data_IF_189093400118
#
_entry.id   IF_189093400118
#
_cell.length_a   1.000
_cell.length_b   1.000
_cell.length_c   1.000
_cell.angle_alpha   90.00
_cell.angle_beta   90.00
_cell.angle_gamma   90.00
#
_symmetry.space_group_name_H-M   'P 1'
#
loop_
_entity.id
_entity.type
_entity.pdbx_description
1 polymer ?
#
# COMPACT_ATOMS: atom_id res chain seq x y z
N UNK A 1 -0.62 2.90 0.73
CA UNK A 1 -0.13 2.01 0.24
C UNK A 1 1.88 2.64 0.62
N UNK A 2 2.86 2.26 1.84
CA UNK A 2 3.50 2.79 1.63
C UNK A 2 4.54 2.02 0.46
N UNK A 3 5.11 2.66 -0.04
CA UNK A 3 6.94 2.07 -1.20
C UNK A 3 7.49 1.69 -0.33
N UNK A 4 8.15 0.06 -0.66
CA UNK A 4 9.09 0.08 -0.01
C UNK A 4 10.31 0.79 -0.75
N UNK A 5 11.16 1.70 -0.20
CA UNK A 5 12.22 2.60 -0.29
C UNK A 5 13.03 1.59 -1.20
N UNK A 6 13.62 2.73 -2.52
CA UNK A 6 13.92 2.52 -3.65
C UNK A 6 15.69 2.36 -3.00
N UNK A 7 16.50 1.95 -2.17
CA UNK A 7 17.48 1.96 -1.61
C UNK A 7 18.17 1.03 -1.70
N UNK A 8 17.79 -0.29 -2.00
CA UNK A 8 18.42 -1.66 -2.66
C UNK A 8 18.90 -1.51 -3.86
N UNK A 9 19.44 -0.28 -4.85
CA UNK A 9 19.92 -0.32 -5.94
C UNK A 9 20.79 0.36 -5.99
N UNK A 10 21.94 -0.68 -6.03
CA UNK A 10 22.98 -0.17 -6.46
C UNK A 10 24.43 1.38 -5.11
N UNK A 11 24.76 0.24 -4.19
CA UNK A 11 25.81 0.39 -3.89
C UNK A 11 27.26 0.29 -4.78
N UNK A 12 27.49 1.02 -5.59
CA UNK A 12 28.33 1.39 -6.08
C UNK A 12 29.70 2.00 -4.88
N UNK A 13 30.72 1.13 -4.48
CA UNK A 13 31.09 1.18 -3.56
C UNK A 13 32.39 1.67 -4.18
N UNK A 14 32.55 3.68 -3.65
CA UNK A 14 33.56 4.29 -4.16
C UNK A 14 35.10 3.88 -4.03
N UNK A 15 35.59 3.18 -4.72
CA UNK A 15 37.42 3.09 -4.48
C UNK A 15 38.19 4.20 -5.04
N UNK A 16 38.77 4.69 -4.51
CA UNK A 16 39.58 5.98 -5.11
C UNK A 16 40.52 5.74 -5.77
N UNK A 17 40.55 6.10 -6.96
CA UNK A 17 42.37 5.59 -8.01
C UNK A 17 42.16 6.90 -8.94
N UNK A 18 43.12 7.94 -8.58
CA UNK A 18 43.79 8.52 -9.95
C UNK A 18 44.50 7.49 -10.71
N UNK A 19 44.24 7.97 -12.08
CA UNK A 19 45.44 7.18 -12.74
C UNK A 19 44.55 6.81 -14.33
N UNK A 20 44.76 7.40 -15.58
CA UNK A 20 43.99 7.02 -16.53
C UNK A 20 44.56 5.95 -17.69
N UNK A 21 43.52 5.84 -18.39
CA UNK A 21 43.57 4.97 -19.54
C UNK A 21 42.63 4.16 -20.60
N UNK A 22 42.26 5.12 -21.31
CA UNK A 22 41.40 4.19 -22.38
C UNK A 22 39.79 3.60 -21.93
N UNK A 23 38.83 4.27 -22.31
CA UNK A 23 37.74 3.86 -22.64
C UNK A 23 37.41 2.41 -23.80
N UNK A 24 36.55 1.79 -22.74
CA UNK A 24 36.22 0.61 -23.53
C UNK A 24 34.49 0.26 -23.35
N UNK A 25 33.68 0.32 -24.13
CA UNK A 25 32.11 0.46 -24.19
C UNK A 25 31.72 -0.96 -23.55
N UNK A 26 31.08 -0.51 -22.93
CA UNK A 26 30.01 -2.07 -22.36
C UNK A 26 29.18 -2.66 -23.36
N UNK A 27 29.52 -4.16 -23.50
CA UNK A 27 28.65 -4.64 -23.74
C UNK A 27 27.24 -4.62 -23.86
N UNK A 28 27.04 -4.44 -25.31
CA UNK A 28 25.51 -4.33 -25.19
C UNK A 28 24.40 -5.70 -24.98
N UNK A 29 24.19 -5.92 -23.66
CA UNK A 29 23.36 -6.88 -23.43
C UNK A 29 21.82 -6.85 -24.10
N UNK A 30 21.53 -7.84 -25.77
CA UNK A 30 20.28 -7.97 -26.01
C UNK A 30 19.11 -8.06 -25.41
N UNK A 31 18.13 -6.98 -25.39
CA UNK A 31 16.79 -6.92 -25.20
C UNK A 31 16.53 -8.39 -24.84
N UNK A 32 15.36 -8.96 -24.03
CA UNK A 32 15.11 -10.25 -24.33
C UNK A 32 13.71 -9.63 -24.95
N UNK A 33 13.47 -9.36 -25.82
CA UNK A 33 11.48 -9.31 -26.32
C UNK A 33 11.34 -10.55 -26.50
N UNK A 34 10.30 -11.02 -26.14
CA UNK A 34 9.66 -12.05 -26.40
C UNK A 34 9.18 -13.00 -25.36
N UNK A 35 9.96 -13.17 -24.02
CA UNK A 35 9.68 -14.89 -23.04
C UNK A 35 9.05 -13.75 -21.87
N UNK A 36 8.27 -13.01 -21.76
CA UNK A 36 7.19 -12.30 -20.46
C UNK A 36 5.93 -13.30 -21.05
N UNK A 37 5.01 -12.84 -21.56
CA UNK A 37 3.81 -13.68 -22.05
C UNK A 37 3.80 -14.93 -21.36
N UNK A 38 4.41 -15.90 -21.71
CA UNK A 38 4.73 -17.32 -20.93
C UNK A 38 4.50 -17.40 -19.83
N UNK A 39 5.48 -16.92 -19.29
CA UNK A 39 5.92 -16.38 -18.11
C UNK A 39 5.06 -16.47 -16.80
N UNK A 40 3.91 -14.99 -16.91
CA UNK A 40 3.42 -14.70 -15.96
C UNK A 40 1.86 -16.04 -16.29
N UNK A 41 1.55 -16.69 -17.38
CA UNK A 41 0.53 -17.80 -17.90
C UNK A 41 1.59 -19.05 -16.91
N UNK A 42 2.82 -19.43 -17.16
CA UNK A 42 3.38 -20.59 -16.61
C UNK A 42 3.33 -19.87 -15.02
N UNK A 43 3.19 -19.25 -14.35
CA UNK A 43 3.68 -18.43 -12.89
C UNK A 43 2.31 -19.19 -12.49
N UNK A 44 1.25 -18.38 -12.86
CA UNK A 44 -0.62 -19.20 -12.78
C UNK A 44 -0.71 -20.34 -12.58
N UNK A 45 0.10 -21.16 -13.98
CA UNK A 45 -0.41 -22.68 -13.76
C UNK A 45 0.62 -22.90 -12.35
N UNK A 46 1.58 -22.45 -12.07
CA UNK A 46 2.50 -23.26 -11.14
C UNK A 46 1.78 -22.50 -9.36
N UNK A 47 0.94 -22.10 -9.67
CA UNK A 47 -0.23 -21.31 -8.43
C UNK A 47 -1.72 -22.51 -8.39
N UNK A 48 -2.13 -22.84 -7.39
CA UNK A 48 -2.80 -24.33 -7.50
C UNK A 48 -3.98 -23.85 -7.33
N UNK A 49 -4.87 -23.72 -8.23
CA UNK A 49 -6.30 -23.39 -8.75
C UNK A 49 -7.26 -22.77 -7.13
N UNK A 50 -6.77 -23.88 -6.21
CA UNK A 50 -7.34 -23.48 -5.10
C UNK A 50 -6.86 -22.84 -4.03
N UNK A 51 -5.51 -22.20 -4.03
CA UNK A 51 -4.52 -21.02 -3.32
C UNK A 51 -5.69 -19.92 -2.98
N UNK A 52 -6.02 -19.66 -1.90
CA UNK A 52 -6.52 -18.17 -1.38
C UNK A 52 -6.08 -17.07 -2.11
N UNK A 53 -6.15 -16.44 -2.98
CA UNK A 53 -5.49 -15.51 -3.52
C UNK A 53 -5.97 -14.01 -3.07
N UNK A 54 -5.50 -13.24 -3.53
CA UNK A 54 -6.06 -11.52 -3.14
C UNK A 54 -5.85 -10.50 -4.49
N UNK A 55 -6.42 -9.67 -4.83
CA UNK A 55 -6.43 -9.12 -6.12
C UNK A 55 -5.98 -7.91 -5.80
N UNK A 56 -5.33 -7.16 -6.25
CA UNK A 56 -4.90 -5.33 -6.26
C UNK A 56 -5.25 -5.50 -7.80
N UNK A 57 -6.11 -3.79 -8.16
CA UNK A 57 -6.28 -3.13 -8.99
C UNK A 57 -5.44 -1.86 -9.11
N UNK A 58 -4.47 -1.34 -9.83
CA UNK A 58 -4.28 -0.21 -9.73
C UNK A 58 -4.71 0.64 -10.85
N UNK A 59 -5.42 1.59 -10.42
CA UNK A 59 -6.06 2.13 -11.43
C UNK A 59 -4.93 4.00 -11.85
N UNK A 60 -4.67 4.10 -12.26
CA UNK A 60 -2.89 5.28 -12.22
C UNK A 60 -3.54 6.75 -12.95
N UNK A 61 -5.13 6.90 -12.68
CA UNK A 61 -5.72 8.29 -12.86
C UNK A 61 -6.34 9.31 -11.69
N UNK A 62 -5.71 10.67 -11.76
CA UNK A 62 -6.06 11.54 -10.33
C UNK A 62 -6.52 12.63 -11.79
N UNK A 63 -8.04 13.45 -10.87
CA UNK A 63 -7.97 14.36 -11.25
C UNK A 63 -7.37 15.67 -11.44
N UNK A 64 -6.31 15.04 -10.00
CA UNK A 64 -5.32 15.97 -10.13
C UNK A 64 -4.30 15.78 -9.35
N UNK A 65 -3.31 15.62 -9.25
CA UNK A 65 -2.11 15.34 -8.66
C UNK A 65 -1.52 15.53 -7.26
N UNK A 66 -1.78 15.35 -5.91
CA UNK A 66 -1.67 16.16 -5.02
C UNK A 66 -0.16 16.31 -4.62
N UNK A 67 0.44 17.35 -3.64
CA UNK A 67 1.86 17.84 -3.69
C UNK A 67 2.69 16.63 -2.62
N UNK A 68 2.09 15.93 -2.34
CA UNK A 68 2.89 14.56 -1.47
C UNK A 68 2.70 13.35 -1.72
N UNK A 69 2.04 13.10 -2.61
CA UNK A 69 1.78 11.67 -3.62
C UNK A 69 2.94 11.45 -4.24
N UNK A 70 3.43 10.40 -4.55
CA UNK A 70 4.79 9.90 -4.99
C UNK A 70 4.44 8.46 -6.07
N UNK A 71 2.96 8.19 -5.79
CA UNK A 71 2.42 7.13 -6.55
C UNK A 71 2.00 7.14 -7.78
N UNK A 72 2.55 6.44 -8.90
CA UNK A 72 2.13 6.52 -10.33
C UNK A 72 1.05 6.57 -10.55
N UNK A 73 0.60 8.07 -11.12
CA UNK A 73 -0.62 8.56 -11.63
C UNK A 73 -0.51 9.69 -12.07
N UNK A 74 -1.42 9.70 -13.40
CA UNK A 74 -1.22 10.80 -14.42
C UNK A 74 -2.85 11.70 -14.01
N UNK A 75 -2.82 13.24 -13.96
CA UNK A 75 -3.92 13.81 -14.25
C UNK A 75 -4.25 14.49 -15.69
N UNK A 76 -5.21 14.73 -15.86
CA UNK A 76 -5.63 15.08 -16.95
C UNK A 76 -6.22 14.36 -18.61
N UNK A 77 -5.88 13.18 -18.05
CA UNK A 77 -5.82 11.92 -19.14
C UNK A 77 -7.67 12.57 -20.00
N UNK A 78 -8.04 12.05 -21.20
CA UNK A 78 -8.84 12.00 -21.81
C UNK A 78 -9.64 10.72 -21.32
N UNK A 79 -11.40 10.80 -21.20
CA UNK A 79 -12.01 9.60 -21.41
C UNK A 79 -11.51 8.60 -22.50
N UNK A 80 -11.06 8.69 -23.63
CA UNK A 80 -10.64 7.36 -24.25
C UNK A 80 -9.92 6.55 -23.39
N UNK A 81 -8.23 7.19 -23.46
CA UNK A 81 -7.62 6.41 -22.79
C UNK A 81 -7.85 6.16 -21.05
N UNK A 82 -8.81 6.37 -20.76
CA UNK A 82 -9.63 5.95 -19.49
C UNK A 82 -10.33 4.59 -19.95
N UNK A 83 -11.00 4.93 -20.98
CA UNK A 83 -11.93 3.73 -21.56
C UNK A 83 -11.30 2.64 -22.12
N UNK A 84 -9.94 2.86 -23.19
CA UNK A 84 -8.96 2.16 -23.38
C UNK A 84 -8.00 1.13 -22.24
N UNK A 85 -7.99 2.09 -21.14
CA UNK A 85 -7.41 1.34 -20.02
C UNK A 85 -8.21 0.28 -19.36
N UNK A 86 -9.32 0.86 -19.45
CA UNK A 86 -10.37 -0.38 -18.86
C UNK A 86 -10.35 -1.38 -19.89
N UNK A 87 -11.01 -1.04 -21.32
CA UNK A 87 -10.54 -2.28 -22.13
C UNK A 87 -9.31 -3.59 -21.83
N UNK A 88 -8.49 -2.63 -21.54
CA UNK A 88 -7.17 -3.74 -21.63
C UNK A 88 -7.21 -4.64 -20.19
N UNK A 89 -7.18 -3.87 -18.93
CA UNK A 89 -7.53 -4.21 -17.57
C UNK A 89 -8.36 -5.52 -17.62
N UNK A 90 -9.59 -5.19 -18.06
CA UNK A 90 -10.66 -6.54 -18.11
C UNK A 90 -10.20 -7.78 -18.75
N UNK A 91 -9.15 -7.10 -19.82
CA UNK A 91 -8.67 -8.34 -20.62
C UNK A 91 -7.94 -9.21 -19.40
N UNK A 92 -6.74 -8.60 -19.05
CA UNK A 92 -6.11 -9.18 -18.23
C UNK A 92 -6.98 -9.44 -16.95
N UNK A 93 -8.05 -9.31 -16.83
CA UNK A 93 -8.83 -9.69 -14.77
C UNK A 93 -9.66 -10.56 -15.24
N UNK A 94 -9.92 -10.64 -16.64
CA UNK A 94 -10.70 -11.83 -17.06
C UNK A 94 -9.97 -13.34 -17.81
N UNK A 95 -8.52 -13.05 -17.89
CA UNK A 95 -7.80 -13.86 -17.90
C UNK A 95 -7.22 -14.94 -16.90
N UNK A 96 -7.21 -13.70 -16.02
CA UNK A 96 -7.04 -14.32 -14.72
C UNK A 96 -7.81 -14.82 -13.58
N UNK A 97 -9.05 -14.14 -14.08
CA UNK A 97 -10.65 -14.82 -12.82
C UNK A 97 -10.86 -16.18 -13.84
N UNK A 98 -10.76 -16.18 -14.77
CA UNK A 98 -11.19 -17.87 -15.37
C UNK A 98 -10.04 -19.24 -15.21
N UNK A 99 -8.80 -18.69 -14.49
CA UNK A 99 -8.58 -19.84 -14.05
C UNK A 99 -8.75 -19.79 -12.92
N UNK A 100 -9.38 -19.48 -12.10
CA UNK A 100 -10.37 -19.35 -10.74
C UNK A 100 -11.54 -20.48 -10.43
N UNK A 101 -11.17 -21.18 -9.63
CA UNK A 101 -12.41 -22.13 -9.22
C UNK A 101 -13.53 -21.41 -7.99
N UNK A 102 -12.40 -20.66 -7.37
CA UNK A 102 -13.02 -19.93 -6.39
C UNK A 102 -12.67 -18.54 -5.94
N UNK A 103 -13.93 -17.72 -5.34
CA UNK A 103 -13.10 -15.88 -5.78
C UNK A 103 -11.94 -15.84 -4.90
N UNK A 104 -11.71 -13.90 -5.30
CA UNK A 104 -11.06 -13.79 -4.28
C UNK A 104 -10.86 -13.50 -2.81
N UNK A 105 -9.59 -13.74 -2.63
CA UNK A 105 -10.27 -13.77 -1.11
C UNK A 105 -10.33 -12.61 -0.75
N UNK A 106 -9.62 -11.50 -1.15
CA UNK A 106 -9.67 -9.72 -0.48
C UNK A 106 -9.33 -9.39 -2.17
N UNK A 107 -10.07 -8.28 -2.51
CA UNK A 107 -10.12 -7.44 -3.54
C UNK A 107 -9.95 -5.89 -3.38
N UNK A 108 -8.67 -5.39 -4.12
CA UNK A 108 -8.66 -3.46 -3.66
C UNK A 108 -8.00 -3.32 -4.71
N UNK A 109 -9.32 -1.90 -5.13
CA UNK A 109 -9.00 -1.02 -5.96
C UNK A 109 -8.44 0.13 -5.46
N UNK A 110 -7.39 0.90 -5.96
CA UNK A 110 -6.95 2.14 -5.64
C UNK A 110 -5.47 2.27 -6.47
N UNK A 111 -4.69 3.09 -6.43
CA UNK A 111 -3.82 3.70 -6.59
C UNK A 111 -3.77 5.29 -6.78
N UNK A 112 -4.36 5.56 -8.29
CA UNK A 112 -4.88 7.45 -8.29
C UNK A 112 -5.81 7.58 -8.19
N UNK A 113 -7.14 7.43 -8.26
CA UNK A 113 -8.57 7.39 -8.32
C UNK A 113 -9.52 6.88 -8.73
N UNK A 114 -9.95 5.52 -8.97
CA UNK A 114 -10.88 4.79 -9.08
C UNK A 114 -12.10 5.47 -9.43
N UNK A 115 -12.29 6.55 -8.50
CA UNK A 115 -13.33 7.20 -9.27
C UNK A 115 -13.53 8.32 -10.23
N UNK A 116 -12.24 8.32 -11.37
CA UNK A 116 -12.26 8.96 -12.52
C UNK A 116 -12.53 8.17 -13.44
N UNK A 117 -12.73 6.62 -13.05
CA UNK A 117 -13.46 5.98 -14.03
C UNK A 117 -15.10 6.12 -14.23
N UNK A 118 -15.59 5.83 -15.80
CA UNK A 118 -17.26 6.03 -15.68
C UNK A 118 -17.73 4.94 -14.77
N UNK A 119 -19.10 4.73 -14.77
CA UNK A 119 -20.01 4.54 -14.05
C UNK A 119 -19.69 2.53 -14.67
N UNK A 120 -20.30 2.69 -16.37
CA UNK A 120 -20.22 1.70 -16.54
C UNK A 120 -18.59 0.74 -16.75
N UNK A 121 -17.46 1.39 -16.93
CA UNK A 121 -16.17 0.78 -16.55
C UNK A 121 -15.57 0.16 -15.42
N UNK A 122 -15.93 0.89 -14.23
CA UNK A 122 -16.14 0.24 -12.66
C UNK A 122 -17.07 -0.89 -12.83
N UNK A 123 -18.13 -0.96 -13.24
CA UNK A 123 -19.38 -1.68 -13.06
C UNK A 123 -18.91 -3.23 -13.59
N UNK A 124 -18.13 -2.81 -15.30
CA UNK A 124 -17.79 -4.02 -15.68
C UNK A 124 -16.48 -4.79 -14.95
N UNK A 125 -15.56 -3.87 -14.66
CA UNK A 125 -14.54 -4.39 -13.41
C UNK A 125 -15.03 -5.39 -11.96
N UNK A 126 -15.66 -5.02 -11.61
CA UNK A 126 -16.49 -5.77 -10.00
C UNK A 126 -16.90 -6.81 -10.83
N UNK A 127 -18.15 -6.56 -11.95
CA UNK A 127 -18.92 -7.91 -12.35
C UNK A 127 -17.80 -9.11 -13.30
N UNK A 128 -16.54 -8.83 -13.62
CA UNK A 128 -15.79 -9.83 -13.67
C UNK A 128 -14.94 -10.21 -12.50
N UNK A 129 -14.64 -9.68 -11.18
CA UNK A 129 -14.24 -9.88 -9.48
C UNK A 129 -14.81 -10.85 -9.40
N UNK A 130 -16.52 -10.53 -9.32
CA UNK A 130 -17.38 -11.23 -8.74
C UNK A 130 -17.62 -12.82 -9.69
N UNK A 131 -17.62 -12.51 -10.55
CA UNK A 131 -17.93 -14.17 -11.45
C UNK A 131 -17.52 -15.50 -10.98
N UNK A 132 -16.57 -15.41 -10.16
CA UNK A 132 -16.83 -17.11 -9.46
C UNK A 132 -16.68 -16.63 -8.09
N UNK A 133 -17.43 -15.66 -7.15
CA UNK A 133 -18.42 -15.80 -6.32
C UNK A 133 -17.75 -14.20 -5.46
N UNK A 134 -18.42 -13.86 -4.61
CA UNK A 134 -18.05 -12.41 -3.75
C UNK A 134 -17.10 -12.39 -3.14
N UNK A 135 -15.74 -11.67 -3.16
CA UNK A 135 -14.92 -11.69 -1.85
C UNK A 135 -15.16 -11.60 -0.50
N UNK A 136 -14.32 -12.32 0.20
CA UNK A 136 -14.47 -12.15 1.67
C UNK A 136 -14.58 -10.45 1.91
N UNK A 137 -13.83 -9.61 1.36
CA UNK A 137 -13.41 -7.68 1.38
C UNK A 137 -13.27 -7.65 -0.06
N UNK A 138 -13.73 -6.67 -0.17
CA UNK A 138 -13.36 -5.62 -1.86
C UNK A 138 -13.53 -4.41 -1.26
N UNK A 139 -12.64 -3.58 -1.33
CA UNK A 139 -12.44 -2.25 -1.13
C UNK A 139 -11.97 -1.90 -2.33
N UNK A 140 -13.09 -0.67 -2.74
CA UNK A 140 -11.97 0.60 -3.51
C UNK A 140 -11.79 2.05 -2.72
N UNK A 141 -11.15 2.86 -3.60
CA UNK A 141 -10.16 3.73 -2.56
C UNK A 141 -11.51 4.68 -3.71
N UNK A 142 -11.88 6.35 -3.08
CA UNK A 142 -12.03 7.25 -3.61
C UNK A 142 -11.38 8.61 -3.19
N UNK A 143 -11.41 9.22 -3.90
CA UNK A 143 -10.96 10.77 -3.34
C UNK A 143 -12.94 11.74 -3.48
N UNK A 144 -12.71 12.57 -2.23
CA UNK A 144 -14.06 13.05 -1.84
C UNK A 144 -14.41 13.73 -3.30
N UNK A 145 -13.87 14.29 -3.91
CA UNK A 145 -14.88 14.62 -5.32
C UNK A 145 -15.46 14.03 -6.34
N UNK A 146 -14.86 12.77 -6.38
CA UNK A 146 -15.14 11.75 -7.21
C UNK A 146 -16.03 10.80 -6.71
N UNK A 147 -17.12 10.99 -5.26
CA UNK A 147 -17.91 10.39 -4.53
C UNK A 147 -19.05 10.38 -5.41
N UNK A 148 -19.49 9.91 -6.50
CA UNK A 148 -20.70 10.50 -7.17
C UNK A 148 -22.00 9.87 -6.82
N UNK A 149 -22.85 10.19 -7.07
CA UNK A 149 -24.23 8.90 -6.68
C UNK A 149 -24.55 8.19 -7.55
N UNK A 150 -24.40 8.10 -8.75
CA UNK A 150 -24.18 7.48 -9.51
C UNK A 150 -23.41 5.99 -9.97
N UNK A 151 -22.44 5.98 -8.86
CA UNK A 151 -21.76 4.75 -8.44
C UNK A 151 -21.71 3.80 -7.50
N UNK A 152 -22.93 4.52 -6.61
CA UNK A 152 -23.71 3.93 -5.22
C UNK A 152 -24.00 2.60 -5.89
N UNK A 153 -24.93 2.23 -6.67
CA UNK A 153 -25.14 0.65 -7.17
C UNK A 153 -24.04 -0.13 -6.95
N UNK A 154 -22.89 -0.11 -7.27
CA UNK A 154 -21.94 -0.75 -7.16
C UNK A 154 -21.93 -1.46 -5.56
N UNK A 155 -21.68 -1.00 -4.75
CA UNK A 155 -21.87 -1.24 -3.69
C UNK A 155 -22.81 -2.63 -3.41
N UNK A 156 -24.08 -2.37 -4.07
CA UNK A 156 -24.72 -3.80 -4.12
C UNK A 156 -24.37 -5.20 -4.93
N UNK A 157 -23.20 -4.56 -5.57
CA UNK A 157 -23.05 -5.67 -6.48
C UNK A 157 -21.85 -6.85 -5.85
N UNK A 158 -20.79 -6.31 -5.26
CA UNK A 158 -19.70 -7.14 -4.20
C UNK A 158 -18.67 -6.14 -3.54
N UNK A 159 -18.73 -4.42 -3.70
CA UNK A 159 -17.62 -3.71 -2.98
C UNK A 159 -18.52 -3.58 -1.74
N UNK A 160 -17.56 -4.09 -0.44
CA UNK A 160 -18.07 -3.91 1.28
C UNK A 160 -17.29 -3.55 1.64
N UNK A 161 -16.12 -2.97 1.16
CA UNK A 161 -15.39 -1.32 1.88
C UNK A 161 -15.50 -0.14 0.75
N UNK A 162 -15.56 1.11 1.37
CA UNK A 162 -15.21 2.45 1.09
C UNK A 162 -14.35 3.09 1.45
N UNK A 163 -12.91 3.33 0.82
CA UNK A 163 -11.84 3.84 1.46
C UNK A 163 -11.70 5.26 0.97
N UNK A 164 -11.94 6.31 1.84
CA UNK A 164 -12.17 7.62 1.36
C UNK A 164 -10.57 8.81 1.85
N UNK A 165 -10.00 9.48 1.11
CA UNK A 165 -8.89 10.18 1.03
C UNK A 165 -9.47 11.32 1.40
N UNK A 166 -9.84 11.62 2.73
CA UNK A 166 -9.98 12.99 3.15
C UNK A 166 -8.71 13.94 3.68
N UNK A 167 -7.25 13.26 3.94
CA UNK A 167 -6.34 14.26 4.55
C UNK A 167 -6.48 15.13 5.68
N UNK A 168 -7.24 16.32 5.32
CA UNK A 168 -7.62 16.70 6.46
C UNK A 168 -9.15 16.86 6.60
N UNK A 169 -9.61 17.57 7.97
CA UNK A 169 -11.13 18.51 8.03
C UNK A 169 -10.76 19.81 7.81
N UNK A 170 -9.27 20.70 7.94
CA UNK A 170 -9.41 22.00 7.51
C UNK A 170 -8.98 22.42 6.33
N UNK A 171 -9.32 23.22 6.07
CA UNK A 171 -8.99 23.88 4.54
C UNK A 171 -7.23 24.40 4.87
N UNK A 172 -7.03 24.74 5.42
CA UNK A 172 -5.64 25.13 5.65
C UNK A 172 -4.59 24.04 5.25
N UNK A 173 -4.98 22.74 5.57
CA UNK A 173 -4.14 21.61 5.67
C UNK A 173 -4.06 20.73 4.55
N UNK A 174 -4.97 21.27 3.73
CA UNK A 174 -5.71 20.68 2.27
C UNK A 174 -4.64 21.40 1.49
N UNK A 175 -4.85 22.90 1.72
CA UNK A 175 -4.60 23.50 1.04
C UNK A 175 -2.72 23.98 0.95
N UNK A 176 -2.15 22.74 1.95
CA UNK A 176 -0.52 22.97 1.97
C UNK A 176 -0.06 21.74 1.03
N UNK A 177 -0.95 20.53 1.27
CA UNK A 177 -1.11 19.40 0.68
C UNK A 177 -1.11 19.57 -0.85
N UNK A 178 -1.68 20.56 -1.40
CA UNK A 178 -2.00 20.78 -2.82
C UNK A 178 -3.22 19.67 -2.99
N UNK A 179 -4.50 19.66 -2.31
CA UNK A 179 -5.35 18.63 -2.24
C UNK A 179 -6.07 19.30 -3.10
N UNK A 180 -7.04 18.37 -4.27
CA UNK A 180 -7.99 18.80 -4.98
C UNK A 180 -9.31 18.80 -3.99
N UNK A 181 -9.70 19.21 -3.36
CA UNK A 181 -10.68 18.63 -2.36
C UNK A 181 -10.98 20.05 -1.14
N UNK A 182 -12.06 20.20 -0.81
CA UNK A 182 -12.28 21.89 0.27
C UNK A 182 -13.02 20.75 1.40
N UNK A 183 -13.03 21.06 2.39
CA UNK A 183 -13.64 20.71 4.15
C UNK A 183 -15.28 20.54 3.23
N UNK A 184 -15.65 21.34 2.25
CA UNK A 184 -16.86 21.12 2.07
C UNK A 184 -16.72 20.25 0.91
N UNK A 185 -16.22 19.57 0.30
CA UNK A 185 -16.23 18.57 -0.55
C UNK A 185 -16.12 16.93 0.77
N UNK A 186 -15.13 17.15 1.41
CA UNK A 186 -14.77 16.48 2.54
C UNK A 186 -16.15 16.02 3.41
N UNK A 187 -17.31 17.14 3.67
CA UNK A 187 -18.28 16.75 4.43
C UNK A 187 -19.40 16.44 3.63
N UNK A 188 -19.23 16.78 2.07
CA UNK A 188 -20.18 16.00 1.24
C UNK A 188 -19.93 14.59 1.24
N UNK A 189 -18.60 14.07 1.14
CA UNK A 189 -18.37 12.85 1.03
C UNK A 189 -18.62 11.82 2.28
N UNK A 190 -18.43 12.66 3.57
CA UNK A 190 -18.78 11.93 4.57
C UNK A 190 -20.64 11.71 4.77
N UNK A 191 -21.32 12.37 4.18
CA UNK A 191 -22.84 12.55 3.89
C UNK A 191 -22.61 11.04 2.80
N UNK A 192 -22.22 11.03 1.97
CA UNK A 192 -22.49 10.00 0.93
C UNK A 192 -21.97 8.87 1.34
N UNK A 193 -20.67 8.74 2.05
CA UNK A 193 -20.66 7.65 2.80
C UNK A 193 -21.34 6.93 3.49
N UNK A 194 -22.07 7.76 4.48
CA UNK A 194 -23.25 7.43 5.28
C UNK A 194 -24.43 6.82 4.73
N UNK A 195 -24.84 7.42 3.48
CA UNK A 195 -25.57 6.94 2.98
C UNK A 195 -25.50 5.37 2.05
N UNK A 196 -24.29 5.43 1.24
CA UNK A 196 -23.81 4.10 1.53
C UNK A 196 -23.81 3.25 2.59
N UNK A 197 -23.10 3.40 3.17
CA UNK A 197 -23.31 1.94 4.37
C UNK A 197 -24.61 2.15 5.19
N UNK A 198 -25.36 3.03 5.27
CA UNK A 198 -26.98 2.82 5.86
C UNK A 198 -27.95 1.66 4.31
N UNK A 199 -27.21 2.35 3.05
CA UNK A 199 -28.40 1.42 1.78
C UNK A 199 -27.16 -0.20 1.82
N UNK A 200 -26.37 -0.21 1.54
CA UNK A 200 -25.45 -1.09 1.54
C UNK A 200 -24.42 -2.37 2.65
N UNK A 201 -24.64 -1.96 3.94
CA UNK A 201 -23.79 -2.03 4.99
C UNK A 201 -22.58 -2.37 4.36
N UNK A 202 -22.00 -1.16 3.91
CA UNK A 202 -20.72 -0.68 3.52
C UNK A 202 -19.77 -0.35 4.70
N UNK A 203 -18.34 -1.45 5.27
CA UNK A 203 -17.83 -0.48 6.23
C UNK A 203 -16.97 0.84 5.10
N UNK A 204 -16.54 1.52 6.21
CA UNK A 204 -15.82 2.67 6.15
C UNK A 204 -14.35 3.46 6.57
N UNK A 205 -13.77 3.53 5.67
CA UNK A 205 -12.41 4.07 5.81
C UNK A 205 -12.47 5.33 5.68
N UNK A 206 -11.81 5.56 5.94
CA UNK A 206 -11.62 7.44 5.75
C UNK A 206 -9.70 7.70 6.06
N UNK A 207 -9.05 8.19 5.16
CA UNK A 207 -7.58 8.52 5.17
C UNK A 207 -7.03 10.20 5.78
N UNK A 208 -6.71 10.21 7.05
CA UNK A 208 -6.21 11.33 7.65
C UNK A 208 -4.94 11.21 7.68
N UNK A 209 -3.80 12.08 7.38
CA UNK A 209 -3.09 12.98 7.42
C UNK A 209 -2.63 13.75 8.35
N UNK A 210 -1.11 13.62 9.05
CA UNK A 210 -1.14 14.29 10.16
C UNK A 210 0.67 14.37 9.77
N UNK A 211 0.97 15.15 11.53
CA UNK A 211 2.63 15.83 10.76
C UNK A 211 2.78 16.91 9.53
N UNK A 212 1.41 17.31 9.21
CA UNK A 212 1.50 18.60 8.37
C UNK A 212 2.51 19.69 8.83
N UNK A 213 3.55 20.06 7.75
CA UNK A 213 3.99 21.66 8.52
C UNK A 213 2.53 22.68 8.05
N UNK A 214 3.13 23.23 9.34
CA UNK A 214 1.64 23.99 9.70
C UNK A 214 0.74 23.31 10.67
N UNK A 215 0.64 22.29 10.97
CA UNK A 215 -0.38 21.78 11.92
C UNK A 215 -0.01 21.70 13.46
N UNK A 216 -0.89 22.08 14.26
CA UNK A 216 -0.45 21.75 15.63
C UNK A 216 -1.07 20.60 16.23
N UNK A 217 -0.76 19.47 17.33
CA UNK A 217 -1.22 18.82 18.51
C UNK A 217 -3.26 19.47 18.08
N UNK A 218 -3.46 20.31 18.42
CA UNK A 218 -4.85 20.27 18.70
C UNK A 218 -5.76 20.49 17.17
N UNK A 219 -4.52 20.72 15.87
CA UNK A 219 -5.56 20.51 14.51
C UNK A 219 -5.32 19.02 14.41
N UNK A 220 -4.58 18.39 14.48
CA UNK A 220 -4.69 16.72 14.36
C UNK A 220 -5.66 16.37 14.94
N UNK A 221 -5.62 16.55 16.16
CA UNK A 221 -7.08 15.79 17.22
C UNK A 221 -8.24 16.47 16.75
N UNK A 222 -8.60 18.03 16.07
CA UNK A 222 -9.58 18.04 15.91
C UNK A 222 -10.13 17.12 14.23
N UNK A 223 -8.83 17.07 13.67
CA UNK A 223 -9.36 15.85 11.96
C UNK A 223 -10.24 14.56 12.87
N UNK A 224 -9.54 14.15 13.48
CA UNK A 224 -10.04 12.77 14.39
C UNK A 224 -11.47 12.81 14.97
N UNK A 225 -11.48 13.94 15.51
CA UNK A 225 -12.40 14.29 16.39
C UNK A 225 -13.81 14.62 15.73
N UNK A 226 -13.38 15.71 14.76
CA UNK A 226 -14.64 15.66 13.81
C UNK A 226 -15.32 14.66 12.16
N UNK A 227 -14.08 14.51 12.17
CA UNK A 227 -14.59 12.52 11.58
C UNK A 227 -15.27 11.62 12.15
N UNK A 228 -15.21 11.34 13.43
CA UNK A 228 -15.65 10.57 14.27
C UNK A 228 -17.19 11.15 14.85
N UNK A 229 -17.35 11.93 14.64
CA UNK A 229 -18.54 12.86 15.67
C UNK A 229 -19.76 12.50 13.92
N UNK A 230 -18.82 12.86 13.01
CA UNK A 230 -20.03 12.98 11.46
C UNK A 230 -20.06 12.06 10.71
N UNK A 231 -19.53 10.96 10.89
CA UNK A 231 -19.13 9.58 10.15
C UNK A 231 -18.92 8.32 11.07
N UNK A 232 -18.77 8.55 12.18
CA UNK A 232 -18.57 7.39 13.29
C UNK A 232 -17.55 6.10 12.20
N UNK A 233 -17.18 6.57 11.56
CA UNK A 233 -15.98 5.14 10.39
C UNK A 233 -15.66 3.66 11.55
N UNK A 234 -15.85 2.82 10.88
CA UNK A 234 -15.11 1.09 11.41
C UNK A 234 -13.67 1.12 11.33
N UNK A 235 -13.23 2.10 10.58
CA UNK A 235 -11.59 2.38 9.90
C UNK A 235 -11.44 3.19 10.06
N UNK A 236 -10.17 4.28 10.39
CA UNK A 236 -9.17 5.21 9.99
C UNK A 236 -7.96 4.98 9.78
N UNK A 237 -7.93 4.89 8.41
CA UNK A 237 -5.98 5.01 8.16
C UNK A 237 -5.68 6.56 8.89
N UNK A 238 -4.24 6.79 9.41
CA UNK A 238 -3.27 7.35 9.99
C UNK A 238 -2.44 7.67 9.60
N UNK A 239 -1.53 8.66 8.66
CA UNK A 239 -0.60 8.60 8.02
C UNK A 239 0.14 9.76 8.52
N UNK A 240 1.82 9.26 8.83
CA UNK A 240 2.67 10.30 8.94
C UNK A 240 2.48 11.08 7.74
N UNK A 241 2.86 12.38 7.41
CA UNK A 241 3.24 13.19 5.94
C UNK A 241 4.95 13.00 5.89
N UNK A 242 5.13 11.32 4.88
CA UNK A 242 6.45 11.78 4.79
C UNK A 242 7.15 11.69 3.28
N UNK A 243 8.01 12.33 3.43
CA UNK A 243 7.91 12.80 2.52
C UNK A 243 9.11 12.08 1.32
N UNK A 244 8.10 11.66 0.44
CA UNK A 244 8.92 10.63 -0.37
C UNK A 244 9.44 11.28 -2.02
N UNK A 245 10.81 10.82 -2.27
CA UNK A 245 11.72 10.96 -3.51
C UNK A 245 10.53 10.94 -4.75
N UNK A 246 10.80 12.09 -5.48
CA UNK A 246 9.83 12.01 -6.53
C UNK A 246 8.41 12.72 -6.49
N UNK A 247 8.01 13.66 -5.29
CA UNK A 247 6.99 14.04 -4.90
C UNK A 247 7.64 15.86 -4.81
N UNK A 248 5.82 16.63 -5.31
CA UNK A 248 7.05 17.85 -5.37
C UNK A 248 7.09 18.53 -3.99
N UNK A 249 6.44 17.62 -2.56
CA UNK A 249 7.17 18.20 -1.70
C UNK A 249 8.64 17.68 -1.37
N UNK A 250 8.91 16.82 -2.04
CA UNK A 250 10.35 16.22 -2.05
C UNK A 250 11.17 17.86 -2.83
N UNK A 251 10.59 18.05 -3.61
CA UNK A 251 11.90 19.16 -5.01
C UNK A 251 11.36 20.65 -3.83
N UNK A 252 10.37 20.79 -3.18
CA UNK A 252 10.54 22.00 -2.44
C UNK A 252 11.47 22.16 -1.35
N UNK A 253 11.68 20.83 -0.37
CA UNK A 253 12.50 20.73 0.35
C UNK A 253 13.51 20.75 -0.29
N UNK A 254 14.19 20.18 -1.43
CA UNK A 254 15.75 20.21 -2.05
C UNK A 254 15.74 22.04 -2.69
N UNK A 255 13.98 22.67 -2.72
CA UNK A 255 14.74 24.36 -3.13
C UNK A 255 14.76 25.32 -1.83
N UNK A 256 14.42 24.30 -0.69
CA UNK A 256 14.65 25.29 0.68
C UNK A 256 13.39 25.88 0.60
N UNK A 257 12.20 25.72 0.30
CA UNK A 257 10.78 26.09 0.20
C UNK A 257 10.00 25.70 1.35
N UNK A 258 10.29 24.84 1.60
CA UNK A 258 9.43 23.66 2.52
C UNK A 258 10.22 23.18 3.68
N UNK A 259 10.08 23.48 4.89
CA UNK A 259 10.85 22.70 5.79
C UNK A 259 10.13 21.65 6.75
N UNK A 260 10.19 20.33 6.53
CA UNK A 260 9.60 18.98 7.19
C UNK A 260 9.35 19.23 9.02
N UNK A 261 8.51 18.66 9.46
CA UNK A 261 8.63 18.86 10.37
C UNK A 261 9.34 18.00 11.38
N UNK A 262 10.21 18.31 12.70
CA UNK A 262 11.18 17.77 13.52
C UNK A 262 10.66 16.01 14.04
N UNK A 263 12.01 15.03 14.11
CA UNK A 263 11.26 14.20 14.51
C UNK A 263 10.61 14.41 16.26
N UNK A 264 10.82 14.84 16.93
CA UNK A 264 10.45 15.50 18.24
C UNK A 264 9.03 15.76 18.13
N UNK A 265 8.89 16.79 17.54
CA UNK A 265 7.39 16.92 17.38
C UNK A 265 6.24 16.03 16.38
N UNK A 266 7.31 15.58 15.56
CA UNK A 266 6.39 14.30 14.88
C UNK A 266 5.90 13.36 15.88
N UNK A 267 6.76 12.81 16.63
CA UNK A 267 6.33 11.89 17.78
C UNK A 267 5.61 12.13 18.80
N UNK A 268 5.30 13.61 19.45
CA UNK A 268 4.26 14.44 20.29
C UNK A 268 2.99 14.24 19.29
N UNK A 269 2.69 14.70 18.71
CA UNK A 269 1.56 14.20 17.75
C UNK A 269 0.95 13.57 17.68
N UNK A 270 2.14 11.90 16.87
CA UNK A 270 1.83 10.47 16.63
C UNK A 270 0.92 10.08 18.11
N UNK A 271 1.60 10.36 19.09
CA UNK A 271 1.49 9.97 20.42
C UNK A 271 0.35 10.28 20.92
N UNK A 272 -0.15 11.39 20.30
CA UNK A 272 -1.63 12.45 20.97
C UNK A 272 -2.63 12.03 20.48
N UNK A 273 -2.27 11.39 18.84
CA UNK A 273 -3.16 11.30 17.88
C UNK A 273 -3.91 9.93 18.21
N UNK A 274 -3.07 8.69 18.22
CA UNK A 274 -2.81 7.32 19.16
C UNK A 274 -3.76 7.48 20.17
N UNK A 275 -3.14 7.86 21.22
CA UNK A 275 -4.13 8.11 22.48
C UNK A 275 -5.85 8.44 22.10
N UNK A 276 -5.80 9.61 21.40
CA UNK A 276 -6.87 9.92 21.24
C UNK A 276 -7.94 9.17 20.75
N UNK A 277 -7.72 8.31 19.49
CA UNK A 277 -7.93 6.97 18.84
C UNK A 277 -8.24 5.98 19.81
N UNK A 278 -7.50 5.65 20.40
CA UNK A 278 -7.56 4.63 21.67
C UNK A 278 -8.19 4.85 22.69
N UNK A 279 -8.78 6.34 22.64
CA UNK A 279 -9.95 6.97 23.66
C UNK A 279 -11.18 6.75 23.09
N UNK A 280 -11.45 6.74 21.97
CA UNK A 280 -12.44 6.69 21.22
C UNK A 280 -12.65 5.24 20.81
N UNK A 281 -11.96 4.06 21.41
CA UNK A 281 -12.15 2.54 20.93
C UNK A 281 -11.62 2.67 19.79
N UNK A 282 -10.95 3.15 18.89
CA UNK A 282 -10.01 2.38 18.06
C UNK A 282 -8.94 1.58 18.51
N UNK A 283 -8.61 0.32 17.99
CA UNK A 283 -7.59 -0.31 17.97
C UNK A 283 -6.44 -0.01 17.32
N UNK A 284 -5.06 0.16 17.73
CA UNK A 284 -3.74 0.79 17.19
C UNK A 284 -3.71 -1.00 16.42
N UNK A 285 -3.83 -1.54 15.29
CA UNK A 285 -3.20 -2.83 14.65
C UNK A 285 -2.27 -3.02 13.94
N UNK A 286 -2.04 -2.03 13.10
CA UNK A 286 -0.67 -1.66 12.31
C UNK A 286 0.04 -0.29 11.78
N UNK A 287 0.66 -0.02 11.64
CA UNK A 287 2.01 1.56 11.48
C UNK A 287 1.17 2.64 10.82
N UNK A 288 -0.66 2.48 10.47
CA UNK A 288 -0.85 3.85 10.02
C UNK A 288 -2.42 3.44 10.41
N UNK A 289 -3.28 2.26 10.64
CA UNK A 289 -4.28 2.03 10.59
C UNK A 289 -5.02 1.58 12.23
N UNK A 290 -6.28 2.17 11.94
CA UNK A 290 -7.00 2.01 13.15
C UNK A 290 -7.87 1.66 12.96
N UNK A 291 -9.19 0.61 14.18
CA UNK A 291 -10.34 0.16 13.33
C UNK A 291 -11.21 -0.34 14.96
N UNK A 292 -11.96 -0.23 14.83
CA UNK A 292 -13.37 -1.07 15.63
C UNK A 292 -13.26 -2.38 15.30
N UNK A 293 -12.86 -3.33 16.76
CA UNK A 293 -13.29 -4.45 16.75
C UNK A 293 -13.29 -5.21 15.82
N UNK A 294 -12.76 -6.10 15.27
CA UNK A 294 -13.59 -6.69 13.98
C UNK A 294 -13.75 -6.25 12.10
N UNK A 295 -13.15 -4.92 11.83
CA UNK A 295 -12.76 -4.07 11.33
C UNK A 295 -11.29 -3.96 10.67
N UNK A 296 -10.59 -4.24 10.70
CA UNK A 296 -9.45 -4.52 10.27
C UNK A 296 -9.34 -5.04 8.82
N UNK A 297 -9.12 -3.92 8.07
CA UNK A 297 -8.37 -4.17 6.73
C UNK A 297 -8.09 -5.75 6.45
N UNK A 298 -8.63 -6.60 6.15
CA UNK A 298 -8.51 -7.58 5.62
C UNK A 298 -7.40 -7.98 4.42
N UNK A 299 -7.28 -7.09 3.70
CA UNK A 299 -6.53 -6.90 2.41
C UNK A 299 -4.71 -6.68 2.83
N UNK A 300 -5.51 -5.62 3.56
CA UNK A 300 -4.07 -5.01 4.59
C UNK A 300 -3.11 -5.71 4.93
N UNK A 301 -4.00 -6.73 5.39
CA UNK A 301 -3.22 -7.98 6.52
C UNK A 301 -3.13 -8.53 5.86
N UNK A 302 -3.29 -9.07 4.59
CA UNK A 302 -2.83 -10.40 3.65
C UNK A 302 -1.16 -9.88 3.16
N UNK A 303 -1.17 -8.84 3.03
CA UNK A 303 0.29 -7.78 2.42
C UNK A 303 0.96 -8.52 3.38
N UNK A 304 0.86 -7.66 4.77
CA UNK A 304 1.41 -7.52 5.98
C UNK A 304 2.34 -8.88 6.64
N UNK A 305 1.17 -10.49 6.03
CA UNK A 305 1.63 -11.46 6.49
C UNK A 305 2.35 -12.35 5.09
N UNK A 306 2.45 -11.81 3.87
CA UNK A 306 3.35 -12.43 3.20
C UNK A 306 2.62 -13.58 2.27
N UNK A 307 1.14 -13.09 2.09
CA UNK A 307 0.13 -14.01 2.11
C UNK A 307 0.67 -14.20 0.25
N UNK A 308 -0.10 -14.85 -0.62
CA UNK A 308 -0.36 -14.77 -2.34
C UNK A 308 -1.49 -13.38 -2.62
N UNK A 309 -1.16 -12.40 -3.41
CA UNK A 309 -1.59 -11.79 -4.06
C UNK A 309 -1.97 -11.40 -5.25
N UNK A 310 -2.27 -10.98 -6.69
CA UNK A 310 -2.37 -10.45 -7.42
C UNK A 310 -2.36 -9.03 -7.50
N UNK A 311 -1.48 -8.05 -8.42
CA UNK A 311 -1.23 -7.03 -8.91
C UNK A 311 -1.61 -7.28 -10.17
N UNK A 312 -2.32 -6.22 -10.68
CA UNK A 312 -2.96 -5.97 -12.10
C UNK A 312 -2.88 -4.33 -12.28
N UNK A 313 -2.28 -3.61 -13.51
CA UNK A 313 -2.51 -2.57 -13.95
C UNK A 313 -0.92 -1.88 -14.15
N UNK A 314 -0.59 -0.72 -14.42
CA UNK A 314 0.87 0.54 -14.43
C UNK A 314 1.05 0.23 -12.72
N UNK A 315 2.04 -0.26 -12.80
CA UNK A 315 2.78 0.01 -11.54
C UNK A 315 2.39 -1.00 -10.40
N UNK A 316 1.30 -1.59 -10.68
CA UNK A 316 0.99 -2.96 -9.40
C UNK A 316 2.15 -3.78 -9.85
N UNK A 317 2.10 -4.05 -8.21
CA UNK A 317 2.82 -5.01 -7.88
C UNK A 317 2.07 -6.45 -7.99
N UNK A 318 2.57 -7.55 -7.56
CA UNK A 318 2.09 -8.94 -7.43
C UNK A 318 2.62 -10.24 -7.02
N UNK A 319 2.33 -11.05 -5.32
CA UNK A 319 3.58 -11.39 -4.91
C UNK A 319 2.89 -13.16 -4.75
N UNK A 320 3.48 -13.73 -5.36
CA UNK A 320 2.72 -15.09 -4.59
C UNK A 320 4.28 -16.49 -5.05
N UNK A 321 3.41 -17.02 -3.30
CA UNK A 321 4.40 -18.06 -3.17
C UNK A 321 4.19 -19.27 -4.33
N UNK A 322 5.47 -19.68 -4.99
CA UNK A 322 5.19 -21.04 -5.39
C UNK A 322 6.30 -22.52 -5.26
N UNK A 323 6.18 -23.28 -5.31
CA UNK A 323 7.25 -24.51 -4.97
C UNK A 323 8.54 -23.95 -5.50
N UNK A 324 8.87 -23.53 -6.22
CA UNK A 324 10.53 -22.97 -5.85
C UNK A 324 10.68 -21.39 -5.65
N UNK A 325 9.98 -20.74 -4.50
CA UNK A 325 10.13 -19.83 -3.67
C UNK A 325 9.10 -18.34 -4.49
N UNK A 326 9.56 -17.17 -3.61
CA UNK A 326 8.43 -16.39 -3.77
C UNK A 326 8.93 -15.55 -5.27
N UNK A 327 7.84 -15.51 -6.11
CA UNK A 327 7.66 -14.39 -7.46
C UNK A 327 6.99 -13.07 -7.06
N UNK A 328 7.94 -12.07 -7.44
CA UNK A 328 7.17 -10.78 -7.69
C UNK A 328 7.32 -10.34 -9.39
N UNK A 329 6.06 -9.65 -9.55
CA UNK A 329 5.95 -9.43 -10.31
C UNK A 329 5.23 -7.78 -10.45
N UNK A 330 6.02 -6.55 -11.58
CA UNK A 330 5.53 -5.68 -11.54
C UNK A 330 5.31 -5.04 -12.50
N UNK A 331 3.93 -3.86 -13.36
CA UNK A 331 3.32 -3.20 -13.91
C UNK A 331 4.66 -2.62 -14.32
N UNK A 332 4.58 -2.26 -15.60
CA UNK A 332 5.79 -1.00 -15.87
C UNK A 332 5.07 0.67 -15.70
N UNK A 333 5.64 1.70 -14.90
CA UNK A 333 4.63 2.76 -14.71
C UNK A 333 4.41 3.68 -16.25
N UNK A 334 3.77 3.39 -17.07
CA UNK A 334 3.53 3.77 -18.03
C UNK A 334 1.96 3.16 -18.79
N UNK A 335 1.10 4.13 -19.00
CA UNK A 335 0.25 3.88 -19.22
C UNK A 335 -0.10 3.25 -20.62
N UNK A 336 0.66 4.22 -21.65
CA UNK A 336 1.17 4.29 -23.20
C UNK A 336 1.31 2.76 -23.20
N UNK A 337 2.29 2.21 -22.95
CA UNK A 337 2.43 1.01 -22.90
C UNK A 337 2.00 -0.16 -22.38
N UNK A 338 1.38 0.32 -21.09
CA UNK A 338 0.17 -0.81 -20.94
C UNK A 338 -1.31 -0.99 -21.79
N UNK A 339 -1.41 0.30 -22.53
CA UNK A 339 -2.47 -0.33 -23.26
C UNK A 339 -2.11 -0.32 -24.69
N UNK A 340 -1.32 -0.55 -24.98
CA UNK A 340 -0.46 -0.73 -26.83
C UNK A 340 0.43 -2.13 -26.82
N UNK A 341 0.36 -2.52 -25.44
CA UNK A 341 1.27 -4.05 -25.93
C UNK A 341 -0.18 -5.42 -25.24
N UNK A 342 0.26 -6.27 -25.72
CA UNK A 342 -0.83 -7.17 -25.24
C UNK A 342 -0.20 -7.56 -23.58
N UNK A 343 -1.53 -8.04 -23.59
CA UNK A 343 -2.10 -8.10 -22.05
C UNK A 343 -0.81 -8.91 -21.03
N UNK A 344 -0.60 -8.38 -19.89
CA UNK A 344 0.74 -9.17 -18.97
C UNK A 344 2.01 -8.47 -19.89
N UNK A 345 2.28 -8.24 -20.98
CA UNK A 345 3.44 -7.53 -22.21
C UNK A 345 4.21 -6.68 -21.25
N UNK A 346 3.86 -6.04 -20.72
CA UNK A 346 4.18 -4.22 -19.69
C UNK A 346 5.14 -4.58 -18.31
N UNK A 347 4.74 -6.07 -18.42
CA UNK A 347 4.95 -6.49 -16.76
C UNK A 347 6.48 -7.06 -16.48
N UNK A 348 7.00 -7.15 -15.55
CA UNK A 348 8.53 -7.24 -15.26
C UNK A 348 8.54 -8.28 -13.88
N UNK A 349 9.13 -9.45 -14.44
CA UNK A 349 9.62 -10.46 -13.18
C UNK A 349 10.78 -10.63 -12.18
N UNK A 350 10.58 -10.67 -11.25
CA UNK A 350 11.59 -11.25 -9.98
C UNK A 350 11.52 -12.56 -9.19
N UNK A 351 12.49 -13.37 -9.22
CA UNK A 351 11.84 -14.17 -8.16
C UNK A 351 13.19 -13.82 -7.00
N UNK A 352 12.74 -13.96 -5.56
CA UNK A 352 13.43 -13.74 -4.31
C UNK A 352 14.33 -15.01 -4.43
N UNK A 353 15.39 -14.45 -3.81
CA UNK A 353 16.16 -14.91 -2.90
C UNK A 353 15.40 -15.68 -1.41
N UNK A 354 16.29 -16.75 -0.75
CA UNK A 354 16.06 -16.68 0.75
C UNK A 354 16.14 -15.67 1.86
N UNK A 355 17.01 -15.36 1.57
CA UNK A 355 17.51 -14.14 2.12
C UNK A 355 16.76 -12.93 2.04
N UNK A 356 16.35 -12.81 0.56
CA UNK A 356 15.51 -11.33 -0.19
C UNK A 356 14.12 -11.66 0.67
N UNK A 357 13.62 -12.95 0.71
CA UNK A 357 12.67 -13.07 1.01
C UNK A 357 12.21 -13.69 2.79
N UNK A 358 13.18 -13.51 3.53
CA UNK A 358 13.23 -13.11 4.89
C UNK A 358 13.23 -11.94 5.60
N UNK A 359 13.86 -11.42 4.89
CA UNK A 359 14.33 -9.42 4.63
C UNK A 359 12.49 -9.39 4.79
N UNK A 360 11.50 -9.11 3.51
CA UNK A 360 10.77 -8.31 3.35
C UNK A 360 10.03 -9.34 4.31
N UNK A 361 9.61 -10.44 4.92
CA UNK A 361 8.55 -10.81 5.79
C UNK A 361 9.35 -10.37 6.94
N UNK A 362 10.01 -10.09 7.33
CA UNK A 362 10.46 -9.05 8.58
C UNK A 362 10.08 -7.46 7.97
N UNK A 363 10.37 -7.09 7.20
CA UNK A 363 9.90 -5.47 6.55
C UNK A 363 8.06 -5.51 7.06
N UNK A 364 7.48 -6.44 6.44
CA UNK A 364 6.54 -6.51 6.21
C UNK A 364 5.34 -6.97 7.71
N UNK A 365 6.16 -7.57 8.29
CA UNK A 365 5.30 -8.30 9.64
C UNK A 365 5.51 -7.33 10.84
N UNK A 366 6.47 -6.86 10.96
CA UNK A 366 7.02 -6.17 12.07
C UNK A 366 5.76 -4.68 11.53
N UNK A 367 5.43 -4.49 11.22
CA UNK A 367 4.10 -3.23 11.11
C UNK A 367 2.92 -3.28 11.54
N UNK A 368 3.25 -5.01 11.87
CA UNK A 368 1.38 -5.56 12.83
C UNK A 368 1.65 -5.34 14.16
N UNK A 369 1.18 -5.31 14.89
CA UNK A 369 1.10 -5.49 16.32
C UNK A 369 1.41 -7.05 16.61
N UNK A 370 0.80 -7.56 16.01
CA UNK A 370 0.83 -9.32 16.27
C UNK A 370 2.66 -9.50 15.87
N UNK A 371 3.10 -8.71 14.89
CA UNK A 371 4.59 -8.96 14.59
C UNK A 371 4.73 -10.17 13.84
N UNK A 372 5.53 -11.14 14.23
CA UNK A 372 6.29 -12.37 14.25
C UNK A 372 5.65 -13.21 14.83
N UNK A 373 5.05 -14.54 14.34
CA UNK A 373 5.02 -15.77 15.13
C UNK A 373 6.35 -16.61 15.25
N UNK A 374 6.54 -17.05 15.70
CA UNK A 374 8.50 -17.61 15.48
C UNK A 374 7.87 -19.38 15.04
N UNK A 375 6.80 -19.73 15.04
CA UNK A 375 6.39 -20.93 14.64
C UNK A 375 6.24 -20.71 12.97
N UNK A 376 5.31 -20.06 12.89
CA UNK A 376 5.19 -20.01 11.45
C UNK A 376 6.39 -19.44 10.73
N UNK A 377 7.15 -18.52 10.97
CA UNK A 377 8.74 -18.11 10.49
C UNK A 377 9.50 -19.48 10.61
N UNK A 378 9.58 -20.45 11.41
CA UNK A 378 10.30 -21.72 11.37
C UNK A 378 9.86 -22.59 10.54
N UNK A 379 8.77 -22.68 10.28
CA UNK A 379 7.78 -23.12 9.44
C UNK A 379 7.75 -22.77 7.74
N UNK A 380 8.02 -21.41 7.68
CA UNK A 380 8.33 -20.91 5.82
C UNK A 380 9.52 -20.95 5.96
N UNK A 381 10.60 -20.31 6.63
CA UNK A 381 11.86 -20.23 5.98
C UNK A 381 12.79 -21.72 6.55
N UNK A 382 12.27 -22.62 7.44
CA UNK A 382 12.81 -23.84 7.95
C UNK A 382 14.06 -23.30 8.83
N UNK A 383 14.13 -22.35 9.59
CA UNK A 383 15.07 -21.89 10.30
C UNK A 383 14.42 -20.91 11.14
N UNK A 384 15.07 -21.52 12.54
CA UNK A 384 14.74 -20.52 14.09
C UNK A 384 14.80 -19.32 13.95
N UNK A 385 14.18 -18.32 13.96
CA UNK A 385 13.88 -17.00 14.11
C UNK A 385 14.48 -16.25 15.39
N UNK A 386 14.94 -17.63 16.53
CA UNK A 386 15.31 -16.58 17.51
C UNK A 386 17.12 -16.99 17.39
N UNK A 387 17.68 -18.25 16.84
CA UNK A 387 18.40 -18.17 16.34
C UNK A 387 19.19 -17.25 15.80
N UNK A 388 18.47 -16.74 14.35
CA UNK A 388 18.56 -15.35 13.73
C UNK A 388 18.84 -14.42 14.10
N UNK A 389 18.34 -14.04 14.70
CA UNK A 389 17.96 -12.60 15.30
C UNK A 389 18.58 -12.19 16.91
N UNK A 390 18.32 -13.22 17.64
CA UNK A 390 18.43 -13.35 19.51
C UNK A 390 19.90 -12.08 19.72
N UNK A 391 20.46 -12.33 18.71
CA UNK A 391 21.82 -11.28 18.85
C UNK A 391 21.20 -9.89 19.16
N UNK A 392 20.78 -9.52 17.96
CA UNK A 392 19.79 -8.41 17.87
C UNK A 392 19.11 -7.76 18.89
N UNK A 393 17.77 -8.93 19.45
CA UNK A 393 16.53 -8.51 19.77
C UNK A 393 17.54 -8.20 21.59
N UNK A 394 18.84 -9.36 21.77
CA UNK A 394 19.39 -9.04 23.19
C UNK A 394 19.79 -7.48 23.43
N UNK A 395 20.76 -7.27 22.54
CA UNK A 395 20.92 -5.61 21.57
C UNK A 395 19.96 -4.47 22.37
N UNK A 396 19.10 -4.67 21.93
CA UNK A 396 17.84 -3.86 21.96
C UNK A 396 16.82 -3.61 22.87
N UNK A 397 16.98 -5.25 23.26
CA UNK A 397 16.60 -5.25 25.20
C UNK A 397 17.09 -4.58 26.41
N UNK A 398 18.80 -4.69 26.24
CA UNK A 398 19.50 -3.66 26.81
C UNK A 398 19.45 -1.95 26.68
N UNK A 399 19.32 -1.85 25.41
CA UNK A 399 19.03 -0.09 25.64
C UNK A 399 17.90 0.57 25.45
N UNK A 400 17.00 -0.38 24.60
CA UNK A 400 15.50 0.76 24.41
C UNK A 400 14.70 -0.60 24.35
N UNK A 401 14.63 -1.28 25.64
CA UNK A 401 13.50 -2.48 26.23
C UNK A 401 11.89 -1.99 25.75
N UNK A 402 11.83 -0.97 25.69
CA UNK A 402 10.16 0.06 25.28
C UNK A 402 10.02 -0.36 23.93
N UNK A 403 10.77 -0.39 23.03
CA UNK A 403 10.94 -0.97 21.25
C UNK A 403 9.94 -2.49 21.15
N UNK A 404 10.24 -3.13 22.22
CA UNK A 404 9.71 -4.71 21.05
C UNK A 404 9.33 -4.95 22.37
N UNK A 405 8.39 -6.31 21.86
CA UNK A 405 7.70 -7.39 22.64
C UNK A 405 8.21 -8.57 22.44
N UNK A 406 8.93 -9.79 23.03
CA UNK A 406 9.42 -10.69 22.45
C UNK A 406 9.21 -11.64 23.95
N UNK A 407 8.71 -12.77 23.19
CA UNK A 407 8.75 -13.79 23.96
C UNK A 407 8.39 -15.27 23.86
N UNK A 408 8.37 -16.52 23.88
CA UNK A 408 8.92 -17.42 23.13
C UNK A 408 7.56 -18.19 22.32
N UNK A 409 6.40 -17.60 22.14
CA UNK A 409 6.27 -17.83 20.76
C UNK A 409 5.87 -16.52 19.95
N UNK A 410 6.01 -15.26 20.02
CA UNK A 410 6.28 -13.86 19.28
C UNK A 410 6.70 -12.56 19.12
N UNK A 411 7.43 -12.41 18.42
CA UNK A 411 7.92 -11.08 18.85
C UNK A 411 7.36 -9.71 18.04
N UNK A 412 7.05 -8.72 18.64
CA UNK A 412 6.68 -7.71 18.00
C UNK A 412 7.11 -6.55 18.65
N UNK A 413 6.63 -5.31 17.79
CA UNK A 413 7.14 -3.64 18.20
C UNK A 413 5.93 -3.02 19.36
N UNK A 414 6.50 -1.98 19.64
CA UNK A 414 5.49 -1.47 20.43
C UNK A 414 5.13 -0.24 19.50
N UNK A 415 4.18 0.69 19.92
CA UNK A 415 4.04 2.01 19.24
C UNK A 415 5.76 2.90 18.66
N UNK A 416 6.54 2.49 20.47
CA UNK A 416 7.41 3.75 20.46
C UNK A 416 8.45 3.01 19.02
N UNK A 417 8.29 1.62 19.29
CA UNK A 417 9.24 0.47 18.45
C UNK A 417 8.64 0.72 16.54
N UNK A 418 7.53 1.20 16.55
CA UNK A 418 6.90 1.36 14.86
C UNK A 418 7.68 2.42 14.56
N UNK A 419 7.97 3.92 15.59
CA UNK A 419 8.35 4.79 15.10
C UNK A 419 9.64 5.26 14.45
N UNK A 420 10.75 3.65 15.40
CA UNK A 420 11.94 3.53 14.63
C UNK A 420 12.34 2.19 13.68
N UNK A 421 11.04 1.38 13.41
CA UNK A 421 11.06 0.36 12.88
C UNK A 421 12.51 -0.16 11.36
N UNK A 422 12.34 0.89 11.13
CA UNK A 422 13.04 0.59 9.60
C UNK A 422 14.80 0.60 10.04
N UNK A 423 14.84 1.55 11.19
CA UNK A 423 16.76 1.66 11.93
C UNK A 423 16.12 -0.12 12.68
N UNK A 424 15.42 -0.40 13.26
CA UNK A 424 15.16 -1.44 14.03
C UNK A 424 15.59 -2.80 13.02
N UNK A 425 14.76 -2.61 11.90
CA UNK A 425 15.03 -3.72 10.94
C UNK A 425 16.37 -3.65 10.07
N UNK A 426 17.14 -2.89 9.73
CA UNK A 426 18.16 -2.70 9.33
C UNK A 426 19.13 -3.24 9.77
N UNK A 427 18.81 -3.01 11.76
CA UNK A 427 19.96 -3.43 12.64
C UNK A 427 19.75 -5.27 12.29
N UNK A 428 18.41 -5.98 12.74
CA UNK A 428 18.18 -7.24 12.24
C UNK A 428 18.79 -7.99 11.18
N UNK A 429 18.94 -7.04 9.86
CA UNK A 429 18.98 -7.84 8.95
C UNK A 429 20.47 -7.73 8.85
N UNK A 430 21.16 -6.63 9.07
CA UNK A 430 22.78 -6.42 9.21
C UNK A 430 23.33 -7.86 10.42
N UNK A 431 22.50 -8.00 10.91
CA UNK A 431 23.23 -8.76 12.54
C UNK A 431 23.41 -10.19 12.10
N UNK A 432 22.06 -10.23 11.26
CA UNK A 432 21.79 -11.74 10.84
C UNK A 432 22.68 -12.14 8.85
N UNK A 433 23.10 -11.35 8.76
CA UNK A 433 24.25 -11.63 7.71
C UNK A 433 23.67 -11.60 6.14
N UNK A 434 21.98 -11.05 6.24
CA UNK A 434 21.35 -11.45 5.04
C UNK A 434 21.49 -10.01 3.98
#
# INVERSE_FOLDING_TARGET
MVPIPSECRESKVKYPAHWGGKEAKPPRSRACRGVLIPFIQTLLADVPSATELSLYIHIPFCITKCAYCAFFSKSGENHATLHNFTIHLLEELQQMTARRTQPYKTVFIGGGNPGCLEYQDLQAIVEVVCSQGKPDEFTIEMNPESLREDIFPLFGQGITRLSIGLQSMQEKHLSMLGRNASLSDNLRALKSAILIRKRYGTYLNFDLMTCIPGQGIEDAMRDIEVLVQEAQPEHISLYSLTIEEGSKLAEMVGFKTFNPLGETQQAEILETCWNVLAALGYEHYEVSNFSKSGADCQHNLRYWNLQPYVGLGPSAVGTVVTPHGLVRWTGKSSIHDYISTPAFSSYSMEKLSSDEEITEYLLVSLRTKQGIDKSSFAQRFNRSFDEMFGRCIKKIQRSNPIWILDNPVSFSLTEQGWMVMDAIVLDMVLDAGL
#
